data_IF_062250264979
#
_entry.id   IF_062250264979
#
_cell.length_a   1.000
_cell.length_b   1.000
_cell.length_c   1.000
_cell.angle_alpha   90.00
_cell.angle_beta   90.00
_cell.angle_gamma   90.00
#
_symmetry.space_group_name_H-M   'P 1'
#
loop_
_entity.id
_entity.type
_entity.pdbx_description
1 polymer ?
#
# COMPACT_ATOMS: atom_id res chain seq x y z
N UNK A 1 21.61 -6.37 -14.42
CA UNK A 1 20.32 -5.99 -14.15
C UNK A 1 20.46 -4.84 -15.33
N UNK A 2 19.38 -4.88 -16.48
CA UNK A 2 18.91 -4.65 -17.50
C UNK A 2 17.61 -3.06 -16.99
N UNK A 3 18.56 -1.86 -16.68
CA UNK A 3 17.46 -0.89 -16.63
C UNK A 3 16.39 -0.77 -18.13
N UNK A 4 15.30 -0.82 -17.74
CA UNK A 4 14.25 -0.94 -19.01
C UNK A 4 14.02 0.72 -19.07
N UNK A 5 14.23 1.37 -20.09
CA UNK A 5 13.90 3.09 -20.48
C UNK A 5 12.15 3.12 -21.00
N UNK A 6 11.57 2.86 -19.55
CA UNK A 6 9.86 3.48 -20.02
C UNK A 6 9.84 4.34 -19.46
N UNK A 7 9.46 5.42 -19.64
CA UNK A 7 8.65 7.34 -19.69
C UNK A 7 7.59 7.13 -18.36
N UNK A 8 7.11 5.61 -18.58
CA UNK A 8 6.14 5.20 -17.49
C UNK A 8 6.46 4.78 -16.17
N UNK A 9 6.31 4.94 -15.22
CA UNK A 9 6.75 3.90 -14.21
C UNK A 9 5.94 2.23 -14.47
N UNK A 10 7.06 1.65 -13.76
CA UNK A 10 6.66 -0.16 -14.07
C UNK A 10 6.25 -0.27 -13.14
N UNK A 11 4.76 -0.45 -12.41
CA UNK A 11 4.73 -0.69 -10.69
C UNK A 11 4.12 -2.64 -10.45
N UNK A 12 4.88 -3.24 -9.76
CA UNK A 12 4.53 -5.16 -9.54
C UNK A 12 3.43 -4.49 -8.11
N UNK A 13 2.86 -4.94 -8.65
CA UNK A 13 1.43 -5.70 -7.13
C UNK A 13 1.54 -6.41 -6.28
N UNK A 14 1.75 -7.26 -5.15
CA UNK A 14 1.78 -8.32 -4.62
C UNK A 14 0.72 -8.24 -3.32
N UNK A 15 0.07 -9.15 -3.39
CA UNK A 15 -1.44 -9.16 -2.69
C UNK A 15 -0.84 -10.53 -1.81
N UNK A 16 -0.45 -10.48 -0.63
CA UNK A 16 -0.61 -11.74 0.37
C UNK A 16 -1.72 -11.61 1.42
N UNK A 17 -2.04 -12.84 1.72
CA UNK A 17 -3.24 -13.35 2.54
C UNK A 17 -3.11 -14.34 3.39
N UNK A 18 -2.84 -14.06 4.28
CA UNK A 18 -2.33 -15.32 5.75
C UNK A 18 -3.52 -15.98 5.69
N UNK A 19 -2.94 -17.50 5.52
CA UNK A 19 -3.57 -18.55 5.80
C UNK A 19 -4.20 -18.73 6.67
N UNK A 20 -3.49 -18.60 8.15
CA UNK A 20 -4.16 -18.47 9.59
C UNK A 20 -5.40 -17.51 10.00
N UNK A 21 -5.28 -16.34 9.22
CA UNK A 21 -6.30 -15.44 9.22
C UNK A 21 -6.89 -15.46 8.28
N UNK A 22 -7.40 -16.71 7.49
CA UNK A 22 -8.01 -16.10 5.92
C UNK A 22 -9.48 -16.14 6.26
N UNK A 23 -10.28 -16.09 7.23
CA UNK A 23 -11.55 -16.22 7.77
C UNK A 23 -11.79 -14.73 8.14
N UNK A 24 -10.73 -13.98 8.67
CA UNK A 24 -11.02 -12.72 9.69
C UNK A 24 -11.47 -11.79 8.52
N UNK A 25 -12.72 -11.02 8.74
CA UNK A 25 -12.88 -10.31 8.02
C UNK A 25 -13.40 -8.42 8.67
N UNK A 26 -13.19 -7.83 8.07
CA UNK A 26 -13.58 -6.45 8.99
C UNK A 26 -14.74 -5.50 8.33
N UNK A 27 -16.29 -6.55 8.17
CA UNK A 27 -17.50 -6.48 7.75
C UNK A 27 -17.76 -5.05 8.32
N UNK A 28 -17.78 -4.78 9.91
CA UNK A 28 -18.16 -4.09 10.98
C UNK A 28 -18.06 -2.34 10.54
N UNK A 29 -16.60 -2.26 10.05
CA UNK A 29 -16.36 -0.82 9.82
C UNK A 29 -15.97 -0.25 8.72
N UNK A 30 -16.08 -1.22 7.60
CA UNK A 30 -15.31 -1.27 6.30
C UNK A 30 -16.18 -1.87 4.87
N UNK A 31 -16.48 -0.90 3.91
CA UNK A 31 -16.53 -2.41 3.26
C UNK A 31 -15.33 -3.67 2.73
N UNK A 32 -16.44 -4.79 2.50
CA UNK A 32 -14.91 -6.05 2.38
C UNK A 32 -14.89 -6.47 0.97
N UNK A 33 -13.61 -5.77 0.87
CA UNK A 33 -12.84 -6.02 -0.50
C UNK A 33 -11.87 -6.55 -0.89
N UNK A 34 -11.38 -7.52 0.47
CA UNK A 34 -10.23 -8.13 1.02
C UNK A 34 -10.09 -9.15 -0.21
N UNK A 35 -11.19 -9.79 -0.60
CA UNK A 35 -11.05 -10.98 -2.34
C UNK A 35 -10.59 -10.14 -3.36
N UNK A 36 -10.98 -9.07 -3.45
CA UNK A 36 -10.90 -8.39 -4.59
C UNK A 36 -9.60 -7.41 -5.01
N UNK A 37 -8.77 -8.07 -5.00
CA UNK A 37 -7.57 -8.01 -5.78
C UNK A 37 -7.32 -7.22 -7.19
N UNK A 38 -6.82 -6.21 -7.47
CA UNK A 38 -6.78 -5.82 -8.71
C UNK A 38 -5.95 -6.28 -9.49
N UNK A 39 -4.88 -6.28 -8.73
CA UNK A 39 -3.30 -6.85 -9.55
C UNK A 39 -3.42 -8.24 -9.95
N UNK A 40 -4.13 -8.73 -9.85
CA UNK A 40 -4.37 -10.59 -10.42
C UNK A 40 -4.71 -11.09 -9.61
N UNK A 41 -3.46 -11.91 -8.97
CA UNK A 41 -3.98 -13.26 -8.30
C UNK A 41 -3.60 -13.09 -6.70
N UNK A 42 -3.92 -13.09 -5.21
CA UNK A 42 -4.15 -13.13 -4.25
C UNK A 42 -3.06 -14.24 -3.76
N UNK A 43 -1.98 -14.44 -3.31
CA UNK A 43 -1.13 -15.13 -2.54
C UNK A 43 -1.64 -15.58 -1.12
N UNK A 44 -2.09 -16.83 -0.77
CA UNK A 44 -2.36 -17.44 0.35
C UNK A 44 -1.00 -18.57 0.67
N UNK A 45 -0.22 -17.59 2.02
CA UNK A 45 0.49 -18.10 2.18
C UNK A 45 0.60 -18.33 4.24
N UNK A 46 1.32 -19.68 4.98
CA UNK A 46 0.93 -19.12 5.95
C UNK A 46 1.92 -18.46 6.72
N UNK A 47 1.64 -17.74 7.95
CA UNK A 47 2.57 -16.58 8.83
C UNK A 47 3.80 -17.12 8.65
N UNK A 48 4.25 -18.09 9.56
CA UNK A 48 5.75 -18.21 9.29
C UNK A 48 6.16 -17.67 7.97
N UNK A 49 5.95 -18.20 6.43
CA UNK A 49 6.02 -18.09 4.88
C UNK A 49 6.26 -16.50 4.38
N UNK A 50 5.03 -15.96 5.57
CA UNK A 50 4.38 -14.47 5.23
C UNK A 50 5.91 -13.75 6.00
N UNK A 51 6.09 -14.05 6.84
CA UNK A 51 7.03 -13.46 7.55
C UNK A 51 8.70 -13.21 6.89
N UNK A 52 8.92 -14.22 6.29
CA UNK A 52 9.95 -14.99 5.48
C UNK A 52 10.05 -14.22 3.89
N UNK A 53 9.03 -13.86 3.48
CA UNK A 53 8.46 -13.17 2.03
C UNK A 53 8.76 -12.14 2.35
N UNK A 54 8.16 -10.64 3.35
CA UNK A 54 8.68 -9.50 3.89
C UNK A 54 9.31 -9.46 4.16
N UNK A 55 10.23 -9.88 4.84
CA UNK A 55 11.77 -9.73 5.24
C UNK A 55 12.76 -9.64 3.99
N UNK A 56 12.35 -10.80 3.15
CA UNK A 56 13.55 -11.19 2.46
C UNK A 56 13.09 -10.09 0.82
N UNK A 57 11.84 -9.42 0.96
CA UNK A 57 11.16 -7.95 -0.06
C UNK A 57 12.15 -6.92 0.52
N UNK A 58 11.84 -6.46 2.18
CA UNK A 58 12.45 -5.69 2.14
C UNK A 58 14.16 -5.59 2.55
N UNK A 59 14.82 -6.78 2.61
CA UNK A 59 16.33 -6.45 2.42
C UNK A 59 16.77 -6.46 0.65
N UNK A 60 15.72 -7.28 0.12
CA UNK A 60 15.93 -6.72 -1.02
C UNK A 60 15.87 -5.03 -1.93
N UNK A 61 14.60 -4.67 -1.74
CA UNK A 61 14.54 -3.56 -2.16
C UNK A 61 14.38 -2.24 -1.48
N UNK A 62 14.96 -2.37 -0.10
CA UNK A 62 14.71 -0.97 0.80
C UNK A 62 16.56 -1.32 0.74
N UNK A 63 17.07 -2.31 1.42
CA UNK A 63 18.28 -2.79 2.24
C UNK A 63 19.27 -2.86 1.03
N UNK A 64 18.98 -3.63 0.11
CA UNK A 64 20.16 -3.97 -0.64
C UNK A 64 20.42 -3.05 -2.28
N UNK A 65 18.82 -2.83 -2.11
CA UNK A 65 18.72 -1.46 -3.41
C UNK A 65 18.44 -0.43 -3.22
N UNK A 66 18.25 0.15 -1.78
CA UNK A 66 18.67 1.74 -0.83
C UNK A 66 17.43 2.06 -1.65
N UNK A 67 15.79 1.31 -1.48
CA UNK A 67 14.70 2.21 -1.88
C UNK A 67 14.20 2.72 -0.77
N UNK A 68 12.92 3.35 -1.16
CA UNK A 68 12.15 4.00 -0.11
C UNK A 68 10.79 3.38 0.08
N UNK A 69 10.46 3.17 1.12
CA UNK A 69 9.11 2.55 1.75
C UNK A 69 8.23 3.60 1.90
N UNK A 70 7.43 3.41 1.08
CA UNK A 70 5.98 4.35 0.83
C UNK A 70 4.68 3.70 1.84
N UNK A 71 3.98 4.41 2.72
CA UNK A 71 3.25 4.25 3.13
C UNK A 71 1.93 5.52 4.08
N UNK A 72 1.28 5.12 4.00
CA UNK A 72 -0.07 5.83 4.75
C UNK A 72 -0.26 5.72 6.14
N UNK A 73 0.53 6.53 6.63
CA UNK A 73 0.93 6.00 8.09
C UNK A 73 2.52 5.27 8.46
N UNK A 74 3.12 5.25 8.10
CA UNK A 74 4.87 4.17 7.72
C UNK A 74 5.03 3.77 9.36
N UNK A 75 4.86 4.52 10.50
CA UNK A 75 5.14 4.34 11.91
C UNK A 75 4.26 3.29 12.01
N UNK A 76 2.99 3.28 11.76
CA UNK A 76 2.31 1.81 12.23
C UNK A 76 2.49 0.62 11.23
N UNK A 77 2.86 0.46 10.55
CA UNK A 77 3.25 -0.05 9.46
C UNK A 77 4.31 -1.03 10.17
N UNK A 78 5.66 -0.04 10.30
CA UNK A 78 6.82 -0.44 11.36
C UNK A 78 6.59 -0.91 12.79
N UNK A 79 5.67 -0.52 12.96
CA UNK A 79 5.56 -0.98 15.07
C UNK A 79 4.77 -2.08 14.31
N UNK A 80 4.26 -2.56 13.43
CA UNK A 80 3.18 -4.37 13.46
C UNK A 80 4.29 -4.80 12.18
N UNK A 81 5.20 -4.75 11.55
CA UNK A 81 6.48 -5.63 11.11
C UNK A 81 7.63 -6.07 12.56
N UNK A 82 7.65 -4.92 13.56
CA UNK A 82 8.38 -5.34 14.56
C UNK A 82 7.69 -6.11 15.49
N UNK A 83 6.15 -6.27 15.44
CA UNK A 83 5.08 -7.03 16.26
C UNK A 83 5.00 -8.59 15.70
N UNK A 84 5.59 -8.80 14.44
CA UNK A 84 5.74 -10.45 13.89
C UNK A 84 6.94 -10.64 13.88
N UNK A 85 7.81 -9.63 14.44
CA UNK A 85 9.48 -10.33 14.48
C UNK A 85 10.18 -9.87 12.71
N UNK A 86 9.33 -9.36 11.95
CA UNK A 86 10.12 -8.43 10.64
C UNK A 86 10.83 -6.73 11.30
N UNK A 87 12.44 -7.05 10.31
CA UNK A 87 13.75 -6.12 10.94
C UNK A 87 12.84 -5.08 9.54
N UNK A 88 13.33 -3.66 9.92
CA UNK A 88 13.91 -2.67 8.67
C UNK A 88 15.17 -2.31 9.33
N UNK A 89 15.85 -1.70 8.33
CA UNK A 89 16.84 -0.87 8.87
C UNK A 89 16.74 0.01 9.34
N UNK A 90 17.48 0.74 10.49
CA UNK A 90 17.20 1.98 11.64
C UNK A 90 16.79 3.68 10.76
N UNK A 91 17.70 3.10 9.66
CA UNK A 91 17.82 4.81 8.52
C UNK A 91 16.60 4.87 7.45
N UNK A 92 16.14 3.37 6.79
CA UNK A 92 15.33 3.55 6.04
C UNK A 92 14.52 4.67 5.83
N UNK A 93 14.69 4.89 4.59
CA UNK A 93 14.06 6.09 3.65
C UNK A 93 12.74 5.86 3.71
N UNK A 94 11.50 6.91 3.94
CA UNK A 94 10.54 6.91 3.85
C UNK A 94 9.42 7.95 3.20
N UNK A 95 8.87 7.64 2.66
CA UNK A 95 7.66 8.24 2.31
C UNK A 95 6.01 8.08 3.06
N UNK A 96 5.52 8.86 3.89
CA UNK A 96 4.40 9.18 4.67
C UNK A 96 3.22 9.67 3.69
N UNK A 97 2.22 9.21 2.88
CA UNK A 97 1.43 10.02 2.48
C UNK A 97 0.82 10.67 3.29
N UNK A 98 0.00 10.10 4.51
CA UNK A 98 -0.78 10.74 5.81
C UNK A 98 0.15 11.86 5.82
N UNK A 99 1.23 12.39 6.51
CA UNK A 99 2.15 12.93 6.76
C UNK A 99 2.16 13.97 5.64
N UNK A 100 2.29 14.21 4.41
CA UNK A 100 2.55 14.74 3.41
C UNK A 100 1.26 15.27 2.93
N UNK A 101 -0.09 14.89 3.37
CA UNK A 101 -1.73 15.52 3.51
C UNK A 101 -1.75 16.24 4.19
N UNK A 102 -1.13 15.85 5.64
CA UNK A 102 -1.65 17.02 6.38
C UNK A 102 -0.58 18.23 6.53
N UNK A 103 0.64 18.10 5.84
CA UNK A 103 1.02 19.84 5.65
C UNK A 103 0.27 20.81 4.86
N UNK A 104 -1.18 20.06 3.96
CA UNK A 104 -1.73 20.64 2.79
C UNK A 104 -3.17 20.79 3.30
N UNK A 105 -3.45 19.95 4.48
CA UNK A 105 -4.98 19.50 4.68
C UNK A 105 -5.23 19.66 5.96
N UNK A 106 -6.08 20.19 6.63
CA UNK A 106 -6.58 20.08 8.01
C UNK A 106 -7.53 18.86 7.58
N UNK A 107 -7.91 17.85 8.60
CA UNK A 107 -8.72 16.32 8.11
C UNK A 107 -8.37 15.84 6.90
N UNK A 108 -9.43 14.87 6.59
CA UNK A 108 -9.38 14.01 5.53
C UNK A 108 -7.95 13.69 5.03
N UNK A 109 -7.03 12.97 5.82
CA UNK A 109 -6.34 12.30 6.18
C UNK A 109 -6.37 10.38 5.86
N UNK A 110 -7.65 10.07 5.49
CA UNK A 110 -7.55 8.40 5.12
C UNK A 110 -7.13 8.63 3.52
N UNK A 111 -6.89 7.15 3.37
CA UNK A 111 -5.94 7.04 1.63
C UNK A 111 -7.06 7.45 0.93
N UNK A 112 -8.44 7.01 0.78
CA UNK A 112 -9.25 7.48 0.30
C UNK A 112 -9.80 8.99 0.08
N UNK A 113 -9.50 10.00 0.98
CA UNK A 113 -9.63 11.05 1.20
C UNK A 113 -8.85 11.90 -0.04
N UNK A 114 -7.64 10.86 0.15
CA UNK A 114 -5.97 11.68 -0.02
C UNK A 114 -6.55 11.19 -1.59
N UNK A 115 -6.88 10.31 -2.09
CA UNK A 115 -7.30 9.88 -3.37
C UNK A 115 -8.08 10.57 -4.07
N UNK A 116 -8.96 11.16 -3.37
CA UNK A 116 -10.57 12.34 -4.11
C UNK A 116 -9.69 13.67 -4.18
N UNK A 117 -8.53 14.00 -3.23
CA UNK A 117 -8.25 15.39 -3.19
C UNK A 117 -7.27 15.44 -4.68
N UNK A 118 -6.52 14.33 -4.84
CA UNK A 118 -5.63 14.43 -5.75
C UNK A 118 -6.57 13.61 -7.48
N UNK A 119 -7.43 13.41 -7.33
CA UNK A 119 -8.50 12.90 -8.20
C UNK A 119 -8.30 11.70 -9.04
N UNK A 120 -7.68 10.73 -8.04
CA UNK A 120 -7.16 10.11 -8.66
C UNK A 120 -8.32 9.09 -8.53
N UNK A 121 -8.30 7.96 -9.79
CA UNK A 121 -9.54 7.24 -9.90
C UNK A 121 -9.03 5.89 -8.83
N UNK A 122 -9.82 5.43 -8.01
CA UNK A 122 -9.81 3.86 -7.47
C UNK A 122 -10.89 3.46 -7.07
N UNK A 123 -10.35 2.12 -7.13
CA UNK A 123 -11.27 0.43 -6.75
C UNK A 123 -11.06 -0.28 -5.56
N UNK A 124 -11.66 -0.86 -5.10
CA UNK A 124 -11.66 -1.93 -4.16
C UNK A 124 -10.19 -1.97 -3.63
N UNK A 125 -10.70 -0.43 -2.29
CA UNK A 125 -10.00 -0.15 -1.43
C UNK A 125 -10.72 -1.00 0.15
N UNK A 126 -9.42 -1.26 0.99
CA UNK A 126 -9.43 -2.08 2.46
C UNK A 126 -9.47 -3.58 1.26
N UNK A 127 -8.54 -4.01 0.57
CA UNK A 127 -7.64 -4.71 0.07
C UNK A 127 -5.90 -4.37 0.06
N UNK A 128 -5.61 -4.86 0.93
CA UNK A 128 -4.01 -4.20 1.04
C UNK A 128 -3.54 -4.22 -0.28
N UNK A 129 -3.40 -4.97 -0.86
CA UNK A 129 -2.28 -5.02 -2.26
C UNK A 129 -3.34 -3.96 -2.42
N UNK A 130 -4.20 -3.34 -3.07
CA UNK A 130 -4.98 -2.34 -4.10
C UNK A 130 -4.61 -1.11 -3.26
N UNK A 131 -4.49 -0.98 -1.68
CA UNK A 131 -4.58 -0.18 -0.75
C UNK A 131 -3.09 0.37 -0.84
N UNK A 132 -1.79 -0.81 -0.83
CA UNK A 132 -0.57 -0.67 -1.36
C UNK A 132 -0.04 0.24 -2.51
N UNK A 133 -1.38 -0.06 -4.03
CA UNK A 133 -0.93 0.42 -5.04
C UNK A 133 -1.23 1.94 -4.97
N UNK A 134 -2.69 1.90 -4.58
CA UNK A 134 -2.87 3.57 -4.32
C UNK A 134 -2.42 4.44 -3.53
N UNK A 135 -1.60 4.20 -2.36
CA UNK A 135 -0.52 4.30 -1.53
C UNK A 135 0.53 5.06 -2.37
N UNK A 136 1.05 4.16 -3.50
CA UNK A 136 2.11 4.50 -4.51
C UNK A 136 2.10 5.38 -5.15
N UNK A 137 0.89 5.71 -6.02
CA UNK A 137 0.12 6.55 -6.61
C UNK A 137 -0.48 7.61 -6.42
N UNK A 138 -0.56 7.73 -4.75
CA UNK A 138 -0.48 9.15 -3.97
C UNK A 138 0.47 9.77 -3.67
N UNK A 139 1.57 8.62 -3.18
CA UNK A 139 3.10 9.42 -3.21
C UNK A 139 3.41 10.08 -4.53
N UNK A 140 3.84 9.07 -5.38
CA UNK A 140 4.02 9.89 -6.90
C UNK A 140 3.48 11.24 -7.32
N UNK A 141 1.88 12.02 -6.51
CA UNK A 141 1.37 12.63 -6.87
C UNK A 141 1.73 13.38 -5.91
N UNK A 142 1.91 13.05 -4.77
CA UNK A 142 1.84 14.31 -3.73
C UNK A 142 3.39 15.13 -3.83
N UNK A 143 4.41 14.12 -4.77
CA UNK A 143 5.57 14.65 -4.72
C UNK A 143 6.07 15.57 -6.18
N UNK A 144 4.85 15.47 -7.08
CA UNK A 144 4.87 16.23 -8.05
C UNK A 144 4.62 17.79 -7.81
N UNK A 145 5.69 18.75 -8.33
CA UNK A 145 5.66 19.64 -7.68
C UNK A 145 4.30 20.28 -8.87
N UNK A 146 3.84 20.21 -9.75
CA UNK A 146 3.45 20.51 -11.25
C UNK A 146 1.60 20.01 -10.49
N UNK A 147 1.44 18.54 -10.00
CA UNK A 147 0.34 18.56 -8.84
C UNK A 147 0.31 19.20 -8.13
N UNK A 148 1.14 19.71 -7.22
CA UNK A 148 1.25 20.28 -5.97
C UNK A 148 0.38 21.53 -6.26
N UNK A 149 1.25 22.25 -7.38
CA UNK A 149 0.56 23.32 -7.31
C UNK A 149 -0.95 23.81 -7.72
N UNK A 150 -0.86 22.61 -9.05
CA UNK A 150 -2.73 22.79 -9.47
C UNK A 150 -3.91 22.25 -8.51
N UNK A 151 -3.42 21.36 -7.49
CA UNK A 151 -4.29 20.86 -6.35
C UNK A 151 -4.31 21.67 -5.42
N UNK A 152 -3.72 23.20 -5.28
CA UNK A 152 -3.51 23.96 -4.18
C UNK A 152 -3.10 23.17 -3.11
N UNK A 153 -1.82 22.27 -3.04
CA UNK A 153 -1.49 21.82 -1.82
C UNK A 153 -0.22 22.02 -1.12
N UNK A 154 0.19 23.06 -1.48
CA UNK A 154 0.95 23.98 -0.43
C UNK A 154 0.38 25.12 -0.49
N UNK A 155 -0.55 25.13 -0.08
CA UNK A 155 -1.66 25.99 0.38
C UNK A 155 -2.56 25.65 1.62
N UNK A 156 -2.06 25.33 3.39
CA UNK A 156 -3.03 24.87 4.32
C UNK A 156 -4.78 25.14 4.05
N UNK A 157 -4.85 24.24 4.09
CA UNK A 157 -6.98 24.40 3.88
C UNK A 157 -7.47 23.19 4.78
N UNK A 158 -8.88 23.14 5.25
CA UNK A 158 -9.59 22.47 5.43
C UNK A 158 -10.06 21.15 4.24
N UNK A 159 -10.08 19.83 4.82
CA UNK A 159 -9.96 18.85 3.44
C UNK A 159 -12.46 18.52 3.64
N UNK A 160 -12.45 19.14 2.03
CA UNK A 160 -14.27 18.57 2.09
C UNK A 160 -13.96 17.16 2.10
N UNK A 161 -13.55 16.39 1.65
CA UNK A 161 -13.39 14.88 2.28
C UNK A 161 -13.40 14.19 3.80
N UNK A 162 -14.43 14.21 4.64
CA UNK A 162 -14.60 14.04 5.99
C UNK A 162 -15.25 12.04 5.56
N UNK A 163 -14.97 11.50 5.99
CA UNK A 163 -15.48 10.16 5.82
C UNK A 163 -16.98 9.54 6.51
N UNK A 164 -17.44 9.07 5.32
CA UNK A 164 -18.90 8.33 5.36
C UNK A 164 -18.57 7.12 5.34
N UNK A 165 -19.14 6.28 6.12
CA UNK A 165 -19.62 4.41 5.97
C UNK A 165 -20.09 4.26 4.68
N UNK A 166 -19.59 2.90 3.89
CA UNK A 166 -20.48 2.46 3.03
C UNK A 166 -20.62 0.77 2.93
N UNK A 167 -21.52 0.00 2.07
CA UNK A 167 -22.15 -0.88 2.19
C UNK A 167 -21.66 -2.38 1.00
N UNK A 168 -21.93 -3.27 1.18
CA UNK A 168 -20.97 -4.54 0.59
C UNK A 168 -21.34 -4.94 -0.86
N UNK A 169 -20.98 -6.24 -1.22
CA UNK A 169 -20.76 -7.37 -2.35
C UNK A 169 -19.56 -7.81 -2.36
N UNK A 170 -19.96 -9.17 -2.72
CA UNK A 170 -18.50 -10.05 -2.90
C UNK A 170 -18.23 -11.36 -4.07
N UNK A 171 -17.64 -11.24 -4.63
CA UNK A 171 -16.78 -12.49 -5.42
C UNK A 171 -15.36 -12.30 -5.69
N UNK A 172 -14.53 -13.18 -5.45
CA UNK A 172 -13.07 -13.06 -6.17
C UNK A 172 -12.43 -14.33 -6.18
N UNK A 173 -10.92 -15.00 -6.44
CA UNK A 173 -10.04 -15.86 -6.84
C UNK A 173 -8.88 -15.65 -5.96
N UNK A 174 -7.87 -16.45 -5.80
CA UNK A 174 -6.73 -16.91 -4.89
C UNK A 174 -5.75 -17.79 -5.25
N UNK A 175 -4.72 -17.82 -5.01
CA UNK A 175 -3.37 -18.91 -5.29
C UNK A 175 -2.71 -19.46 -4.10
N UNK A 176 -2.27 -20.69 -3.74
CA UNK A 176 -1.93 -21.15 -2.85
C UNK A 176 -0.51 -21.25 -2.95
N UNK A 177 0.56 -20.82 -1.71
CA UNK A 177 1.80 -20.45 -1.94
C UNK A 177 2.66 -21.66 -1.70
N UNK A 178 2.94 -22.55 -2.17
CA UNK A 178 3.89 -24.07 -1.94
C UNK A 178 5.43 -23.44 -1.58
N UNK A 179 5.99 -22.62 -2.94
CA UNK A 179 7.80 -22.14 -2.65
C UNK A 179 7.55 -20.82 -2.92
N UNK A 180 8.24 -20.21 -1.73
CA UNK A 180 8.60 -18.76 -1.85
C UNK A 180 9.44 -18.28 -2.71
N UNK A 181 10.19 -18.92 -2.80
CA UNK A 181 11.27 -18.72 -3.69
C UNK A 181 11.62 -18.60 -5.07
N UNK A 182 10.64 -19.27 -5.89
CA UNK A 182 10.17 -19.33 -7.17
C UNK A 182 9.06 -17.59 -6.93
N UNK A 183 8.50 -17.42 -6.38
CA UNK A 183 7.20 -16.33 -6.16
C UNK A 183 8.52 -14.47 -6.53
N UNK A 184 9.43 -15.17 -5.38
CA UNK A 184 10.76 -13.90 -5.34
C UNK A 184 11.56 -13.68 -6.50
N UNK A 185 12.20 -14.87 -6.77
CA UNK A 185 12.49 -14.78 -8.32
C UNK A 185 11.73 -14.16 -9.61
N UNK A 186 10.36 -14.78 -9.35
CA UNK A 186 9.25 -13.63 -10.15
C UNK A 186 9.36 -12.34 -10.38
N UNK A 187 9.99 -11.56 -9.19
CA UNK A 187 9.97 -10.38 -8.99
C UNK A 187 11.04 -9.72 -8.88
#
# INVERSE_FOLDING_TARGET
>A
MTYRKSTVPQIKTIHVVVKEHFKKRNTLYVPDKKDQFMGGSSFVMTENKTRIFLQKLLDKYVDEMDGVFVGHQVSSELKYFKSIGVNCKADVHTIDTMKLMQLSKSGGNSLWATLRELEIPYGHLHNAGNDAYFTLLAALSLCDPIVRIDKNLDIYMDSPYKGKKAAHDDSSTYFVVEDIEKVIESL
#
